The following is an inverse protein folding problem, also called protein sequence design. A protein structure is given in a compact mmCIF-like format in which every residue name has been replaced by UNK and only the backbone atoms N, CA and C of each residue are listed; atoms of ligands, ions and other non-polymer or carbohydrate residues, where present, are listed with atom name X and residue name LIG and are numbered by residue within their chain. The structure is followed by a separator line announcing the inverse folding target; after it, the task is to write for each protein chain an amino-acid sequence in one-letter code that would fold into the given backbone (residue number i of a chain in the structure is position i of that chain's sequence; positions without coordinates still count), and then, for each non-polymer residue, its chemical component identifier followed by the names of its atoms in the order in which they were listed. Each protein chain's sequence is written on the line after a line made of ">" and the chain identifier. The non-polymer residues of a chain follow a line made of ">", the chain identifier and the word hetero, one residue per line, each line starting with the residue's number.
data_IF_310309357538
#
_entry.id   IF_310309357538
#
_cell.length_a   1.000
_cell.length_b   1.000
_cell.length_c   1.000
_cell.angle_alpha   90.00
_cell.angle_beta   90.00
_cell.angle_gamma   90.00
#
_symmetry.space_group_name_H-M   'P 1'
#
loop_
_entity.id
_entity.type
_entity.pdbx_description
1 polymer ?
#
# COMPACT_ATOMS: atom_id res chain seq x y z
N UNK A 1 1.20 -2.64 -20.74
CA UNK A 1 2.52 -2.15 -19.80
C UNK A 1 2.94 -0.67 -20.48
N UNK A 2 2.59 0.50 -19.89
CA UNK A 2 3.03 1.90 -20.27
C UNK A 2 4.85 1.68 -19.65
N UNK A 3 5.64 1.31 -20.42
CA UNK A 3 7.00 1.84 -20.28
C UNK A 3 7.53 2.98 -20.67
N UNK A 4 7.12 3.78 -19.14
CA UNK A 4 8.10 4.77 -19.28
C UNK A 4 9.19 4.91 -19.45
N UNK A 5 9.99 4.51 -20.57
CA UNK A 5 11.29 4.02 -20.84
C UNK A 5 11.81 5.30 -21.60
N UNK A 6 12.58 5.93 -20.85
CA UNK A 6 13.90 6.98 -22.67
C UNK A 6 14.21 8.14 -21.23
N UNK A 7 13.64 8.67 -20.02
CA UNK A 7 13.93 10.01 -19.23
C UNK A 7 14.24 10.02 -18.30
N UNK A 8 14.71 8.72 -17.07
CA UNK A 8 15.11 8.33 -16.21
C UNK A 8 15.86 6.98 -15.80
N UNK A 9 17.22 7.64 -15.78
CA UNK A 9 17.69 6.06 -15.32
C UNK A 9 17.85 6.14 -14.18
N UNK A 10 17.45 4.59 -13.19
CA UNK A 10 17.19 4.60 -12.35
C UNK A 10 18.50 3.80 -11.78
N UNK A 11 19.57 3.27 -12.82
CA UNK A 11 20.42 2.00 -12.61
C UNK A 11 21.61 3.03 -12.49
N UNK A 12 21.54 5.02 -12.24
CA UNK A 12 22.91 5.44 -11.41
C UNK A 12 23.24 4.78 -10.10
N UNK A 13 24.90 4.33 -10.60
CA UNK A 13 25.28 4.31 -9.08
C UNK A 13 25.29 5.35 -8.03
N UNK A 14 25.31 5.44 -6.80
CA UNK A 14 25.13 6.48 -5.57
C UNK A 14 25.65 5.48 -4.54
N UNK A 15 26.93 6.81 -3.83
CA UNK A 15 27.31 6.61 -2.51
C UNK A 15 25.96 6.49 -1.90
N UNK A 16 25.70 5.75 -0.74
CA UNK A 16 25.05 5.70 -0.02
C UNK A 16 25.48 5.17 1.61
N UNK A 17 25.13 6.68 2.51
CA UNK A 17 26.05 6.67 3.68
C UNK A 17 24.74 6.07 4.46
N UNK A 18 25.25 5.27 5.34
CA UNK A 18 24.48 4.34 6.43
C UNK A 18 24.05 4.88 7.98
N UNK A 19 24.99 6.16 7.91
CA UNK A 19 25.01 6.91 9.10
C UNK A 19 24.07 8.30 8.68
N UNK A 20 23.28 8.72 10.18
CA UNK A 20 22.35 9.80 10.15
C UNK A 20 22.60 11.57 9.84
N UNK A 21 24.55 11.62 9.68
CA UNK A 21 24.93 12.49 9.33
C UNK A 21 25.24 13.28 8.15
N UNK A 22 25.04 11.68 7.12
CA UNK A 22 25.39 11.99 5.79
C UNK A 22 24.34 12.03 4.53
N UNK A 23 24.12 12.62 3.92
CA UNK A 23 23.54 12.15 2.70
C UNK A 23 24.37 11.56 1.51
N UNK A 24 23.10 10.94 0.48
CA UNK A 24 23.42 10.46 -0.47
C UNK A 24 24.14 11.15 -1.75
N UNK A 25 25.02 10.62 -2.42
CA UNK A 25 25.36 11.39 -3.42
C UNK A 25 26.23 10.40 -4.51
N UNK A 26 26.48 11.55 -5.83
CA UNK A 26 26.81 10.39 -6.91
C UNK A 26 27.69 9.94 -6.57
N UNK A 27 28.14 8.52 -7.19
CA UNK A 27 29.36 7.84 -7.06
C UNK A 27 30.28 7.75 -8.13
N UNK A 28 31.46 7.91 -7.96
CA UNK A 28 32.51 8.22 -9.12
C UNK A 28 33.07 6.72 -9.45
N UNK A 29 32.69 5.84 -10.19
CA UNK A 29 33.09 4.49 -10.67
C UNK A 29 35.05 4.47 -10.90
N UNK A 30 35.58 5.33 -11.45
CA UNK A 30 36.91 5.55 -11.97
C UNK A 30 37.99 5.67 -10.31
N UNK A 31 37.32 6.33 -9.58
CA UNK A 31 37.61 6.09 -8.29
C UNK A 31 36.96 5.30 -7.14
N UNK A 32 37.08 4.41 -7.10
CA UNK A 32 36.56 3.47 -6.20
C UNK A 32 37.06 2.85 -5.88
N UNK A 33 36.81 2.30 -4.40
CA UNK A 33 37.67 1.99 -3.43
C UNK A 33 36.59 0.42 -3.11
N UNK A 34 37.66 -0.72 -2.63
CA UNK A 34 36.71 -1.91 -2.17
C UNK A 34 35.91 -1.82 -0.76
N UNK A 35 36.86 -0.88 -0.33
CA UNK A 35 35.43 -0.67 1.13
C UNK A 35 33.80 0.07 0.12
N UNK A 36 34.00 0.93 -0.60
CA UNK A 36 32.86 1.40 -0.92
C UNK A 36 31.60 0.91 -1.01
N UNK A 37 32.15 -0.62 -1.34
CA UNK A 37 30.56 -1.79 -2.08
C UNK A 37 29.64 -1.68 -1.10
N UNK A 38 30.26 -1.47 0.31
CA UNK A 38 28.96 -1.54 1.19
C UNK A 38 28.22 -0.44 1.10
N UNK A 39 28.48 0.85 0.55
CA UNK A 39 27.71 1.90 0.34
C UNK A 39 27.26 2.31 -0.60
N UNK A 40 27.42 1.26 -1.88
CA UNK A 40 26.69 1.53 -3.08
C UNK A 40 25.68 1.42 -3.30
N UNK A 41 24.55 1.58 -3.76
CA UNK A 41 23.19 1.16 -4.50
C UNK A 41 22.34 2.32 -5.87
N UNK A 42 21.82 1.74 -6.12
CA UNK A 42 21.38 2.59 -7.26
C UNK A 42 20.79 3.61 -6.68
N UNK A 43 20.34 4.76 -7.69
CA UNK A 43 19.20 5.54 -7.23
C UNK A 43 17.58 5.23 -7.72
N UNK A 44 17.44 3.98 -8.02
CA UNK A 44 16.29 2.97 -8.16
C UNK A 44 16.02 2.00 -6.83
N UNK A 45 17.32 2.12 -6.36
CA UNK A 45 16.93 1.21 -5.05
C UNK A 45 16.60 2.51 -3.70
N UNK A 46 17.23 3.49 -4.01
CA UNK A 46 17.27 4.70 -2.76
C UNK A 46 15.81 5.47 -3.04
N UNK A 47 15.29 5.24 -4.44
CA UNK A 47 13.65 5.79 -4.28
C UNK A 47 12.50 4.72 -3.84
N UNK A 48 12.91 3.23 -4.06
CA UNK A 48 12.17 2.06 -3.25
C UNK A 48 12.42 2.51 -1.97
N UNK A 49 13.48 2.56 -1.23
CA UNK A 49 13.82 2.94 0.19
C UNK A 49 12.83 4.02 0.55
N UNK A 50 12.70 5.63 -0.19
CA UNK A 50 12.19 6.81 0.71
C UNK A 50 10.89 6.07 0.32
N UNK A 51 10.47 5.48 -0.73
CA UNK A 51 8.74 5.36 -0.96
C UNK A 51 8.42 4.25 0.35
N UNK A 52 9.41 3.30 0.95
CA UNK A 52 8.86 2.15 1.70
C UNK A 52 8.94 3.91 3.10
N UNK A 53 9.69 4.23 3.34
CA UNK A 53 9.94 4.90 4.59
C UNK A 53 8.40 5.78 4.51
N UNK A 54 8.22 6.63 3.42
CA UNK A 54 7.05 7.55 3.24
C UNK A 54 5.70 6.54 3.46
N UNK A 55 5.91 5.71 2.90
CA UNK A 55 4.59 4.43 3.38
C UNK A 55 4.04 4.30 4.85
N UNK A 56 5.33 4.15 5.12
CA UNK A 56 5.31 3.23 6.88
C UNK A 56 5.03 4.69 7.85
N UNK A 57 5.38 6.19 7.27
CA UNK A 57 5.28 6.79 7.96
C UNK A 57 4.18 7.29 7.94
N UNK A 58 3.45 7.43 6.82
CA UNK A 58 2.27 8.12 6.63
C UNK A 58 0.89 6.59 6.88
N UNK A 59 1.67 5.53 7.25
CA UNK A 59 -0.12 4.79 7.11
C UNK A 59 -0.71 4.82 8.22
N UNK A 60 -2.18 5.03 8.03
CA UNK A 60 -2.64 5.98 9.17
C UNK A 60 -3.18 4.64 9.96
N UNK A 61 -2.79 3.18 10.01
CA UNK A 61 -3.56 2.13 10.83
C UNK A 61 -1.86 1.63 11.69
N UNK A 62 -1.82 2.52 12.56
CA UNK A 62 -0.17 2.40 13.89
C UNK A 62 -0.57 1.14 15.02
N UNK A 63 -1.68 0.78 15.16
CA UNK A 63 -2.01 -0.08 16.29
C UNK A 63 -1.64 -1.73 16.06
N UNK A 64 -0.70 -2.12 16.92
CA UNK A 64 0.05 -3.39 16.62
C UNK A 64 1.30 -3.50 15.83
N UNK A 65 2.20 -2.78 16.31
CA UNK A 65 3.21 -3.18 15.46
C UNK A 65 4.09 -4.67 15.28
N UNK A 66 3.67 -5.68 15.75
CA UNK A 66 3.76 -6.90 15.44
C UNK A 66 3.23 -7.69 13.89
N UNK A 67 2.42 -7.09 13.55
CA UNK A 67 1.58 -6.96 12.39
C UNK A 67 2.14 -6.25 11.19
N UNK A 68 1.98 -6.95 10.51
CA UNK A 68 2.24 -6.28 8.46
C UNK A 68 1.01 -5.03 8.82
N UNK A 69 1.25 -3.66 7.97
CA UNK A 69 0.68 -2.53 7.33
C UNK A 69 -0.56 -3.34 6.96
N UNK A 70 -0.98 -4.63 5.97
CA UNK A 70 -1.83 -5.25 5.55
C UNK A 70 -2.40 -5.64 6.94
N UNK A 71 -2.57 -5.89 7.58
CA UNK A 71 -3.43 -6.14 8.82
C UNK A 71 -3.64 -5.66 9.77
N UNK A 72 -2.79 -4.30 9.98
CA UNK A 72 -3.25 -3.47 10.73
C UNK A 72 -4.52 -2.66 9.92
N UNK A 73 -4.46 -2.57 8.86
CA UNK A 73 -5.80 -1.88 8.32
C UNK A 73 -6.89 -2.54 7.78
N UNK A 74 -6.37 -4.01 7.58
CA UNK A 74 -7.66 -5.05 7.64
C UNK A 74 -8.55 -4.95 9.19
N UNK A 75 -7.99 -5.07 10.23
CA UNK A 75 -8.39 -5.11 11.37
C UNK A 75 -9.19 -3.87 11.36
N UNK A 76 -8.74 -2.56 11.24
CA UNK A 76 -9.45 -1.33 11.37
C UNK A 76 -10.71 -1.43 10.64
N UNK A 77 -10.48 -2.66 9.57
CA UNK A 77 -11.81 -2.15 8.37
C UNK A 77 -12.32 -4.06 8.84
N UNK A 78 -12.54 -4.17 10.13
CA UNK A 78 -12.96 -5.42 10.65
C UNK A 78 -12.96 -6.88 9.92
N UNK A 79 -11.82 -6.72 8.84
CA UNK A 79 -11.87 -7.71 7.94
C UNK A 79 -10.85 -8.94 8.47
N UNK A 80 -10.91 -8.57 9.99
CA UNK A 80 -9.53 -9.29 10.30
C UNK A 80 -10.20 -10.86 11.71
N UNK A 81 -10.98 -9.91 12.13
CA UNK A 81 -11.56 -10.59 12.97
C UNK A 81 -12.85 -12.13 13.00
N UNK A 82 -12.25 -13.21 13.86
CA UNK A 82 -13.34 -14.49 13.42
C UNK A 82 -13.80 -15.02 14.24
N UNK A 83 -14.73 -13.92 14.85
CA UNK A 83 -16.04 -14.07 15.60
C UNK A 83 -17.58 -13.69 14.97
N UNK A 84 -18.18 -13.85 14.57
CA UNK A 84 -19.35 -13.45 14.61
C UNK A 84 -19.77 -12.58 13.31
N UNK A 85 -20.11 -13.58 12.49
CA UNK A 85 -20.80 -13.43 11.49
C UNK A 85 -22.53 -13.28 11.39
N UNK A 86 -23.19 -13.31 12.47
CA UNK A 86 -24.23 -13.57 12.52
C UNK A 86 -25.25 -12.35 12.63
N UNK A 87 -24.79 -11.50 12.66
CA UNK A 87 -24.91 -9.53 13.04
C UNK A 87 -24.54 -8.77 12.51
N UNK A 88 -23.43 -8.52 11.97
CA UNK A 88 -22.37 -7.26 11.20
C UNK A 88 -22.81 -6.49 9.77
N UNK A 89 -23.77 -7.16 9.14
CA UNK A 89 -23.86 -6.52 7.53
C UNK A 89 -24.55 -5.19 7.93
N UNK A 90 -25.08 -5.10 8.88
CA UNK A 90 -25.47 -3.34 8.76
C UNK A 90 -24.44 -2.54 9.76
N UNK A 91 -23.62 -2.80 10.83
CA UNK A 91 -22.41 -2.13 11.58
C UNK A 91 -21.87 -2.03 10.54
N UNK A 92 -21.30 -2.99 9.26
CA UNK A 92 -20.13 -2.87 8.20
C UNK A 92 -20.62 -1.81 7.35
N UNK A 93 -21.88 -2.42 6.93
CA UNK A 93 -22.30 -0.75 6.08
C UNK A 93 -22.52 0.79 6.58
N UNK A 94 -22.60 0.74 7.92
CA UNK A 94 -22.78 1.79 8.46
C UNK A 94 -21.41 2.43 8.68
N UNK A 95 -20.08 1.94 9.20
CA UNK A 95 -18.86 2.24 9.35
C UNK A 95 -18.24 2.87 7.90
N UNK A 96 -18.67 1.56 6.66
CA UNK A 96 -17.99 2.36 5.46
C UNK A 96 -18.76 3.20 4.97
N UNK A 97 -20.19 3.88 5.35
CA UNK A 97 -20.40 5.27 5.07
C UNK A 97 -20.30 6.26 6.13
N UNK A 98 -19.87 6.01 7.52
CA UNK A 98 -19.24 7.08 8.02
C UNK A 98 -17.59 7.20 7.36
N UNK A 99 -16.38 6.67 7.21
CA UNK A 99 -15.71 6.45 6.53
C UNK A 99 -15.86 7.30 4.99
N UNK A 100 -16.77 7.15 4.52
CA UNK A 100 -16.61 7.69 3.07
C UNK A 100 -17.10 9.38 3.35
N UNK A 101 -18.36 9.45 4.26
CA UNK A 101 -18.38 10.85 4.76
C UNK A 101 -17.26 11.75 5.39
N UNK A 102 -16.47 10.86 6.09
CA UNK A 102 -15.59 11.82 6.64
C UNK A 102 -14.04 12.31 5.18
N UNK A 103 -14.22 11.57 4.39
CA UNK A 103 -13.42 11.50 3.10
C UNK A 103 -14.07 12.62 1.94
N UNK A 104 -15.51 12.70 2.08
CA UNK A 104 -16.14 13.67 1.54
C UNK A 104 -15.74 15.28 1.92
N UNK A 105 -15.88 15.87 3.04
CA UNK A 105 -15.37 16.30 4.02
C UNK A 105 -14.01 16.64 4.01
N UNK A 106 -13.09 15.85 3.52
CA UNK A 106 -11.61 15.81 3.08
C UNK A 106 -10.44 15.42 4.24
N UNK A 107 -11.39 15.08 5.23
CA UNK A 107 -10.51 14.46 6.41
C UNK A 107 -9.93 13.53 5.97
N UNK A 108 -8.90 13.05 5.01
CA UNK A 108 -8.06 12.42 4.81
C UNK A 108 -6.77 12.07 5.69
N UNK A 109 -6.70 12.85 7.24
CA UNK A 109 -5.73 12.58 8.40
C UNK A 109 -6.38 12.14 9.04
N UNK A 110 -5.99 11.89 10.35
CA UNK A 110 -6.29 11.31 11.69
C UNK A 110 -5.15 12.43 12.14
N UNK A 111 -5.20 13.45 12.90
CA UNK A 111 -3.79 14.32 12.99
C UNK A 111 -3.21 13.64 14.10
N UNK A 112 -2.99 12.67 14.54
CA UNK A 112 -2.13 11.46 15.33
C UNK A 112 -1.86 10.33 14.32
N UNK A 113 -2.56 9.84 13.59
CA UNK A 113 -2.32 8.36 13.15
C UNK A 113 -2.28 8.52 11.24
N UNK A 114 -1.31 9.07 10.67
CA UNK A 114 -1.21 8.99 9.30
C UNK A 114 -1.57 10.13 8.45
N UNK A 115 -1.77 9.92 7.34
CA UNK A 115 -1.84 10.51 6.03
C UNK A 115 -2.24 9.10 5.18
N UNK A 116 -3.51 8.84 4.70
CA UNK A 116 -3.73 8.04 3.34
C UNK A 116 -3.93 8.36 2.07
N UNK A 117 -3.60 9.91 1.87
CA UNK A 117 -3.33 10.02 0.81
C UNK A 117 -1.90 10.54 0.07
N UNK A 118 -0.94 10.24 0.90
CA UNK A 118 0.32 10.08 0.88
C UNK A 118 0.64 8.45 0.71
N UNK A 119 0.38 7.96 1.86
CA UNK A 119 0.26 6.59 1.75
C UNK A 119 0.05 5.21 0.72
N UNK A 120 -1.20 6.03 0.00
CA UNK A 120 -1.43 5.71 -1.29
C UNK A 120 -0.73 5.56 -1.73
N UNK A 121 -0.17 7.53 -2.30
CA UNK A 121 0.70 7.91 -3.37
C UNK A 121 1.97 6.90 -3.40
N UNK A 122 2.52 6.74 -2.52
CA UNK A 122 3.47 5.58 -2.05
C UNK A 122 3.45 4.21 -2.41
N UNK A 123 2.31 3.58 -2.00
CA UNK A 123 2.27 2.51 -2.68
C UNK A 123 1.92 2.09 -4.27
N UNK A 124 1.66 3.51 -4.66
CA UNK A 124 0.77 3.35 -6.05
C UNK A 124 2.60 3.55 -6.53
N UNK A 125 3.74 4.09 -6.52
CA UNK A 125 4.85 4.08 -6.86
C UNK A 125 5.27 2.97 -6.30
N UNK A 126 5.46 2.37 -5.49
CA UNK A 126 5.95 1.21 -5.04
C UNK A 126 5.18 -0.22 -6.05
N UNK A 127 3.98 -0.18 -6.47
CA UNK A 127 4.15 -0.99 -7.48
C UNK A 127 4.27 -0.46 -8.66
N UNK A 128 4.53 0.41 -9.11
CA UNK A 128 5.50 0.83 -10.42
C UNK A 128 6.72 0.02 -10.98
N UNK A 129 7.49 0.46 -9.43
CA UNK A 129 9.17 0.34 -9.34
C UNK A 129 9.45 -1.10 -8.79
N UNK A 130 8.26 -1.72 -8.07
CA UNK A 130 8.80 -3.27 -7.23
C UNK A 130 8.10 -4.16 -8.12
N UNK A 131 7.04 -4.04 -8.54
CA UNK A 131 6.55 -5.43 -9.18
C UNK A 131 6.30 -6.30 -7.51
N UNK A 132 6.26 -5.65 -6.71
CA UNK A 132 5.93 -6.63 -5.62
C UNK A 132 4.22 -6.95 -5.58
N UNK A 133 3.87 -7.70 -5.07
CA UNK A 133 2.63 -8.50 -4.60
C UNK A 133 2.15 -7.68 -3.67
N UNK A 134 2.86 -7.87 -2.11
CA UNK A 134 2.26 -7.21 -1.47
C UNK A 134 1.97 -5.90 -1.74
N UNK A 135 2.77 -4.95 -2.44
CA UNK A 135 2.21 -3.38 -2.68
C UNK A 135 0.63 -3.35 -3.27
N UNK A 136 0.22 -4.46 -4.07
CA UNK A 136 -0.99 -4.35 -4.69
C UNK A 136 -1.92 -4.87 -3.77
N UNK A 137 -1.67 -5.74 -3.02
CA UNK A 137 -2.52 -5.78 -1.62
C UNK A 137 -2.59 -4.44 -0.46
N UNK A 138 -1.24 -4.34 -0.13
CA UNK A 138 -1.83 -2.99 0.57
C UNK A 138 -2.03 -1.56 0.12
N UNK A 139 -2.18 -1.87 -1.15
CA UNK A 139 -2.26 -0.47 -1.73
C UNK A 139 -3.93 -0.95 -1.78
N UNK A 140 -5.00 -1.82 -2.22
CA UNK A 140 -6.17 -2.43 -2.09
C UNK A 140 -6.84 -1.76 -0.92
N UNK A 141 -6.11 -2.57 0.32
CA UNK A 141 -7.03 -1.64 1.79
C UNK A 141 -7.26 -0.78 1.69
N UNK A 142 -5.77 0.28 1.54
CA UNK A 142 -6.04 1.79 1.15
C UNK A 142 -6.97 2.16 0.20
N UNK A 143 -7.26 1.66 -0.85
CA UNK A 143 -8.41 2.04 -1.70
C UNK A 143 -9.85 1.62 -1.26
N UNK A 144 -10.01 0.51 -0.34
CA UNK A 144 -11.05 0.07 0.62
C UNK A 144 -11.34 1.18 1.58
N UNK A 145 -10.43 1.75 2.34
CA UNK A 145 -10.81 2.45 3.19
C UNK A 145 -11.52 3.92 2.66
N UNK A 146 -10.39 4.36 1.29
CA UNK A 146 -10.87 5.26 0.58
C UNK A 146 -12.06 5.28 -0.16
N UNK A 147 -13.02 4.27 0.39
CA UNK A 147 -14.32 4.11 -0.17
C UNK A 147 -14.09 3.78 -2.05
N UNK A 148 -12.96 3.72 -2.34
CA UNK A 148 -12.93 3.09 -3.82
C UNK A 148 -12.42 1.68 -4.13
N UNK A 149 -13.83 0.93 -3.56
CA UNK A 149 -14.66 -0.28 -3.81
C UNK A 149 -14.19 -1.28 -5.22
N UNK A 150 -14.41 -0.57 -6.25
CA UNK A 150 -14.27 -1.28 -7.05
C UNK A 150 -12.88 -0.91 -7.73
N UNK A 151 -12.24 -0.20 -7.48
CA UNK A 151 -10.75 -0.13 -7.80
C UNK A 151 -9.82 -0.98 -7.19
N UNK A 152 -10.02 -1.37 -5.35
CA UNK A 152 -9.77 -2.14 -4.44
C UNK A 152 -10.13 -3.10 -4.98
N UNK A 153 -11.23 -3.80 -5.41
CA UNK A 153 -11.05 -5.52 -5.33
C UNK A 153 -10.29 -5.94 -6.76
N UNK A 154 -10.20 -4.93 -8.08
CA UNK A 154 -9.55 -5.01 -9.02
C UNK A 154 -8.01 -5.09 -8.64
N UNK A 155 -7.56 -4.54 -7.97
CA UNK A 155 -6.03 -4.87 -7.52
C UNK A 155 -6.34 -5.83 -6.37
N UNK A 156 -6.92 -6.16 -5.60
CA UNK A 156 -7.16 -7.66 -4.85
C UNK A 156 -6.66 -9.14 -5.90
N UNK A 157 -7.68 -8.69 -6.83
CA UNK A 157 -7.77 -9.52 -8.07
C UNK A 157 -6.49 -9.82 -8.65
N UNK A 158 -5.69 -8.46 -9.27
CA UNK A 158 -3.85 -8.38 -9.56
C UNK A 158 -2.98 -9.26 -8.66
N UNK A 159 -3.82 -8.87 -7.18
CA UNK A 159 -2.19 -9.38 -6.18
C UNK A 159 -2.58 -10.95 -6.45
N UNK A 160 -4.10 -12.06 -6.44
CA UNK A 160 -4.52 -13.26 -6.78
C UNK A 160 -3.34 -13.75 -7.83
N UNK A 161 -3.66 -13.07 -9.03
CA UNK A 161 -2.72 -13.41 -10.28
C UNK A 161 -1.40 -13.67 -10.34
N UNK A 162 -0.64 -12.87 -9.28
CA UNK A 162 0.52 -12.10 -9.01
C UNK A 162 1.50 -13.27 -8.35
N UNK A 163 0.71 -13.64 -7.43
CA UNK A 163 1.05 -14.29 -6.04
C UNK A 163 0.73 -15.88 -6.37
N UNK A 164 -0.42 -16.27 -7.43
CA UNK A 164 -0.47 -17.70 -7.58
C UNK A 164 0.22 -17.92 -8.79
N UNK A 165 1.08 -17.09 -9.21
CA UNK A 165 2.17 -17.67 -10.51
C UNK A 165 3.36 -17.33 -9.69
N UNK A 166 3.64 -16.89 -8.69
CA UNK A 166 4.78 -16.66 -7.69
C UNK A 166 5.03 -18.09 -6.97
N UNK A 167 3.59 -18.77 -6.78
CA UNK A 167 3.99 -20.29 -5.80
C UNK A 167 4.60 -21.14 -5.74
N UNK A 168 5.27 -21.06 -6.90
CA UNK A 168 5.89 -22.51 -7.36
C UNK A 168 7.46 -22.49 -6.61
N UNK A 169 7.50 -22.02 -5.66
CA UNK A 169 9.16 -21.81 -5.13
C UNK A 169 9.15 -21.26 -3.47
N UNK A 170 9.51 -21.72 -2.38
CA UNK A 170 10.07 -21.89 -1.18
C UNK A 170 8.39 -21.47 -0.38
N UNK A 171 8.79 -22.49 0.93
CA UNK A 171 8.20 -22.39 2.12
C UNK A 171 9.20 -22.56 2.86
N UNK A 172 9.15 -21.94 3.90
CA UNK A 172 9.42 -21.22 5.20
C UNK A 172 8.31 -21.25 6.08
N UNK A 173 8.69 -21.65 7.57
CA UNK A 173 7.45 -22.16 8.58
C UNK A 173 7.40 -21.16 9.13
N UNK A 174 8.14 -19.85 9.50
CA UNK A 174 7.66 -18.80 10.63
C UNK A 174 7.10 -17.83 9.29
N UNK A 175 7.33 -18.05 8.54
CA UNK A 175 6.96 -16.65 7.21
C UNK A 175 5.41 -17.27 6.54
N UNK A 176 5.27 -18.42 7.33
CA UNK A 176 3.82 -18.97 6.86
C UNK A 176 3.13 -18.88 7.41
N UNK A 177 2.49 -18.76 9.35
CA UNK A 177 1.66 -18.01 10.07
C UNK A 177 1.65 -16.44 9.22
N UNK A 178 2.16 -16.12 9.16
CA UNK A 178 2.10 -14.63 8.92
C UNK A 178 1.33 -14.33 7.31
N UNK A 179 1.57 -14.94 7.09
CA UNK A 179 0.95 -15.37 5.47
C UNK A 179 -0.34 -15.65 4.97
N UNK A 180 -0.96 -16.72 6.17
CA UNK A 180 -1.96 -17.53 6.40
C UNK A 180 -3.02 -16.41 7.20
N UNK A 181 -2.55 -15.66 8.21
CA UNK A 181 -3.49 -14.58 8.40
C UNK A 181 -3.68 -13.91 7.20
N UNK A 182 -2.21 -13.04 6.81
CA UNK A 182 -3.06 -12.32 5.36
C UNK A 182 -3.55 -12.89 4.65
N UNK A 183 -3.93 -13.86 4.14
CA UNK A 183 -4.65 -14.48 3.06
C UNK A 183 -5.90 -14.55 3.75
N UNK A 184 -6.48 -15.30 4.91
CA UNK A 184 -7.37 -15.35 5.25
C UNK A 184 -7.98 -13.65 5.78
N UNK A 185 -7.46 -12.71 5.73
CA UNK A 185 -8.10 -11.61 5.64
C UNK A 185 -7.72 -10.68 4.35
N UNK A 186 -7.28 -11.54 3.12
CA UNK A 186 -7.36 -11.08 1.98
C UNK A 186 -9.05 -11.42 1.31
N UNK A 187 -9.11 -12.94 1.63
CA UNK A 187 -10.52 -13.26 1.18
C UNK A 187 -11.44 -12.68 1.82
N UNK A 188 -11.23 -12.47 3.00
CA UNK A 188 -12.75 -11.75 3.79
C UNK A 188 -13.04 -10.19 2.92
N UNK A 189 -11.81 -9.39 2.64
CA UNK A 189 -11.55 -8.32 2.26
C UNK A 189 -12.26 -8.18 0.44
N UNK A 190 -11.90 -9.48 -0.06
CA UNK A 190 -13.00 -9.65 -1.68
C UNK A 190 -13.91 -10.00 -1.12
N UNK A 191 -14.39 -11.02 -0.09
CA UNK A 191 -16.02 -11.40 0.45
C UNK A 191 -16.84 -10.20 0.45
N UNK A 192 -16.44 -8.96 1.22
CA UNK A 192 -16.92 -7.79 1.77
C UNK A 192 -17.04 -6.95 0.39
N UNK A 193 -16.09 -6.88 -0.68
CA UNK A 193 -16.10 -6.08 -1.39
C UNK A 193 -17.21 -6.04 -2.57
N UNK A 194 -17.13 -7.55 -2.63
CA UNK A 194 -18.72 -8.00 -3.84
C UNK A 194 -19.47 -8.08 -2.87
N UNK A 195 -19.91 -8.35 -1.57
CA UNK A 195 -21.28 -7.86 -1.00
C UNK A 195 -21.19 -6.29 -0.99
N UNK A 196 -20.38 -5.64 -0.95
CA UNK A 196 -20.83 -4.05 -1.72
C UNK A 196 -21.17 -3.62 -2.73
N UNK A 197 -20.29 -4.28 -3.41
CA UNK A 197 -20.67 -4.36 -4.64
C UNK A 197 -21.97 -4.79 -5.48
N UNK A 198 -23.05 -5.51 -4.64
CA UNK A 198 -24.28 -5.97 -4.78
C UNK A 198 -24.65 -5.05 -4.66
N UNK A 199 -24.95 -4.33 -3.59
CA UNK A 199 -25.77 -3.40 -2.92
C UNK A 199 -25.97 -2.05 -4.00
N UNK A 200 -27.14 -1.76 -4.33
CA UNK A 200 -27.11 -0.36 -5.29
C UNK A 200 -26.84 1.14 -4.38
N UNK A 201 -26.04 1.90 -5.08
CA UNK A 201 -25.63 3.18 -4.78
C UNK A 201 -24.42 3.28 -4.69
N UNK A 202 -23.51 2.37 -4.06
CA UNK A 202 -21.80 2.14 -4.12
C UNK A 202 -21.21 2.91 -5.28
N UNK A 203 -21.49 2.46 -6.45
CA UNK A 203 -21.17 2.83 -7.72
C UNK A 203 -20.44 4.34 -7.59
N UNK A 204 -19.26 4.68 -7.54
CA UNK A 204 -18.99 5.61 -6.91
C UNK A 204 -19.22 6.80 -6.02
N UNK A 205 -18.76 7.78 -5.59
CA UNK A 205 -18.56 9.18 -5.08
C UNK A 205 -19.37 9.70 -6.38
N UNK A 206 -20.33 10.91 -5.92
CA UNK A 206 -20.73 11.56 -7.05
C UNK A 206 -19.80 12.55 -6.95
N UNK A 207 -18.99 13.00 -6.45
CA UNK A 207 -18.06 14.01 -5.84
C UNK A 207 -16.34 13.14 -6.85
N UNK A 208 -16.53 12.24 -7.71
CA UNK A 208 -15.22 12.22 -8.69
C UNK A 208 -14.63 13.62 -9.17
N UNK A 209 -15.06 14.43 -8.71
CA UNK A 209 -14.77 15.48 -9.30
C UNK A 209 -13.15 15.42 -9.33
N UNK A 210 -12.03 15.11 -9.85
CA UNK A 210 -11.05 15.77 -10.02
C UNK A 210 -10.19 15.21 -8.52
N UNK A 211 -10.16 13.94 -8.10
CA UNK A 211 -9.49 13.61 -6.73
C UNK A 211 -8.41 13.57 -6.64
N UNK A 212 -7.89 12.73 -7.39
CA UNK A 212 -6.33 12.61 -8.05
C UNK A 212 -5.60 13.96 -8.84
N UNK A 213 -6.28 14.68 -9.56
CA UNK A 213 -6.06 15.89 -10.59
C UNK A 213 -6.25 17.34 -9.80
N UNK A 214 -7.23 17.61 -8.90
CA UNK A 214 -7.02 19.39 -8.42
C UNK A 214 -6.45 19.68 -7.25
N UNK A 215 -5.28 18.87 -6.37
CA UNK A 215 -4.51 19.17 -5.59
C UNK A 215 -3.44 20.31 -6.38
N UNK A 216 -3.62 21.37 -6.43
CA UNK A 216 -2.86 22.49 -6.64
C UNK A 216 -2.21 22.52 -4.95
N UNK A 217 -2.57 22.16 -3.48
CA UNK A 217 -2.11 22.10 -2.53
C UNK A 217 -0.59 20.94 -2.65
N UNK A 218 0.60 21.83 -2.88
CA UNK A 218 1.70 21.04 -2.84
C UNK A 218 1.73 19.41 -1.68
N UNK A 219 1.91 18.69 -1.97
CA UNK A 219 2.31 17.44 -1.21
C UNK A 219 1.64 16.20 -0.54
#
# INVERSE_FOLDING_TARGET
>A
MLRLWGLLYFDAEIFYPHDVLNVPKGYHKQKSKESDQAHIMTSGNLLVEILNNLKHAFWPFHHDHTKSLFLRAAHAANCADRSDFVGESGSQIASAKAAQHRLDRGVWTTVRFGDMRRSLSACERLILVTNDANELRDYSILLYHCGLYNESLQYLKKYQELKNSSTQVTSSSDSERSTEEEDAAVDKLMMRLNLIQLEQGWSRPSVARNFLGNNSDPW
#
